data_IF_381942216935
#
_entry.id   IF_381942216935
#
_cell.length_a   1.000
_cell.length_b   1.000
_cell.length_c   1.000
_cell.angle_alpha   90.00
_cell.angle_beta   90.00
_cell.angle_gamma   90.00
#
_symmetry.space_group_name_H-M   'P 1'
#
loop_
_entity.id
_entity.type
_entity.pdbx_description
1 polymer ?
#
# COMPACT_ATOMS: atom_id res chain seq x y z
N UNK A 1 -30.66 6.31 -6.10
CA UNK A 1 -30.13 5.61 -4.84
C UNK A 1 -29.41 4.44 -5.63
N UNK A 2 -29.64 4.07 -6.94
CA UNK A 2 -29.07 3.12 -8.03
C UNK A 2 -27.45 3.42 -8.76
N UNK A 3 -27.46 4.97 -8.85
CA UNK A 3 -26.35 5.23 -9.46
C UNK A 3 -24.51 5.06 -8.72
N UNK A 4 -24.96 5.15 -7.14
CA UNK A 4 -23.45 5.37 -6.04
C UNK A 4 -23.10 3.58 -5.83
N UNK A 5 -24.09 2.67 -5.92
CA UNK A 5 -24.13 1.32 -6.08
C UNK A 5 -23.08 0.82 -7.04
N UNK A 6 -24.06 1.26 -8.39
CA UNK A 6 -23.25 0.53 -9.81
C UNK A 6 -22.21 0.85 -9.88
N UNK A 7 -21.48 2.43 -9.57
CA UNK A 7 -20.02 2.81 -9.43
C UNK A 7 -19.24 2.00 -8.59
N UNK A 8 -19.71 1.94 -6.97
CA UNK A 8 -19.33 0.76 -6.48
C UNK A 8 -18.82 -0.46 -7.04
N UNK A 9 -19.52 -1.47 -7.39
CA UNK A 9 -19.42 -2.21 -7.41
C UNK A 9 -18.96 -2.96 -8.90
N UNK A 10 -18.86 -1.96 -9.86
CA UNK A 10 -18.15 -1.81 -10.87
C UNK A 10 -16.23 -1.75 -10.56
N UNK A 11 -16.05 -0.71 -9.69
CA UNK A 11 -14.90 -0.42 -9.38
C UNK A 11 -14.43 -1.77 -8.44
N UNK A 12 -15.27 -1.96 -7.82
CA UNK A 12 -15.02 -3.64 -6.59
C UNK A 12 -14.36 -4.67 -7.40
N UNK A 13 -14.77 -4.96 -9.17
CA UNK A 13 -14.75 -5.86 -10.15
C UNK A 13 -13.53 -6.03 -10.75
N UNK A 14 -13.43 -4.50 -11.16
CA UNK A 14 -11.43 -3.94 -11.31
C UNK A 14 -10.73 -4.18 -10.68
N UNK A 15 -10.78 -3.99 -9.63
CA UNK A 15 -9.88 -4.18 -8.76
C UNK A 15 -10.02 -5.28 -8.12
N UNK A 16 -10.47 -6.26 -8.53
CA UNK A 16 -10.88 -7.89 -7.97
C UNK A 16 -9.95 -8.40 -9.32
N UNK A 17 -9.86 -8.54 -10.63
CA UNK A 17 -9.13 -8.32 -11.74
C UNK A 17 -8.03 -8.07 -11.61
N UNK A 18 -7.55 -6.63 -11.30
CA UNK A 18 -6.23 -5.96 -11.18
C UNK A 18 -5.43 -6.82 -10.34
N UNK A 19 -6.16 -7.17 -8.91
CA UNK A 19 -5.29 -8.12 -8.27
C UNK A 19 -5.12 -9.60 -8.78
N UNK A 20 -6.00 -10.24 -9.45
CA UNK A 20 -6.08 -11.42 -10.35
C UNK A 20 -5.09 -11.68 -11.15
N UNK A 21 -4.77 -10.85 -11.98
CA UNK A 21 -3.83 -10.34 -13.38
C UNK A 21 -2.07 -10.63 -12.63
N UNK A 22 -2.50 -9.55 -11.26
CA UNK A 22 -1.50 -9.06 -10.87
C UNK A 22 -0.73 -10.52 -10.15
N UNK A 23 -1.78 -11.15 -9.40
CA UNK A 23 -1.24 -12.54 -8.51
C UNK A 23 -0.56 -13.46 -10.00
N UNK A 24 -1.37 -13.47 -11.26
CA UNK A 24 -0.80 -14.44 -12.43
C UNK A 24 0.41 -13.89 -12.69
N UNK A 25 0.83 -12.69 -12.81
CA UNK A 25 1.73 -12.22 -13.62
C UNK A 25 3.24 -12.31 -12.60
N UNK A 26 3.14 -12.44 -11.53
CA UNK A 26 4.39 -12.59 -10.15
C UNK A 26 4.29 -13.67 -9.40
N UNK A 27 3.41 -14.53 -9.65
CA UNK A 27 3.32 -16.07 -8.60
C UNK A 27 2.68 -15.63 -7.23
N UNK A 28 2.75 -13.84 -6.57
CA UNK A 28 1.96 -13.78 -5.33
C UNK A 28 3.44 -13.35 -4.57
N UNK A 29 4.96 -13.53 -5.74
CA UNK A 29 5.53 -13.44 -4.60
C UNK A 29 6.83 -11.97 -4.85
N UNK A 30 5.76 -10.72 -5.10
CA UNK A 30 6.68 -9.81 -5.72
C UNK A 30 5.86 -8.65 -4.55
N UNK A 31 7.04 -8.06 -3.76
CA UNK A 31 6.19 -6.68 -2.94
C UNK A 31 5.17 -5.71 -4.54
N UNK A 32 5.81 -5.29 -5.31
CA UNK A 32 5.30 -4.73 -5.88
C UNK A 32 4.13 -4.85 -6.22
N UNK A 33 3.62 -6.39 -6.29
CA UNK A 33 2.38 -6.47 -6.76
C UNK A 33 1.51 -6.03 -5.49
N UNK A 34 1.79 -6.56 -3.54
CA UNK A 34 0.89 -6.57 -2.87
C UNK A 34 0.56 -4.75 -2.90
N UNK A 35 1.45 -4.03 -3.23
CA UNK A 35 1.59 -2.70 -3.21
C UNK A 35 0.60 -2.23 -4.25
N UNK A 36 0.62 -2.81 -5.72
CA UNK A 36 -0.66 -2.44 -6.41
C UNK A 36 -1.92 -2.74 -5.91
N UNK A 37 -1.91 -3.54 -5.39
CA UNK A 37 -2.84 -4.34 -4.77
C UNK A 37 -3.55 -3.38 -3.37
N UNK A 38 -2.83 -2.90 -2.89
CA UNK A 38 -2.87 -1.62 -2.02
C UNK A 38 -3.88 -0.05 -2.36
N UNK A 39 -3.11 0.19 -3.64
CA UNK A 39 -3.52 1.34 -4.11
C UNK A 39 -4.94 0.78 -5.10
N UNK A 40 -4.92 -0.07 -5.69
CA UNK A 40 -6.28 -0.71 -6.04
C UNK A 40 -7.16 -0.46 -5.04
N UNK A 41 -7.05 -1.03 -3.56
CA UNK A 41 -8.22 -0.67 -2.62
C UNK A 41 -8.59 0.70 -2.26
N UNK A 42 -7.30 1.57 -2.19
CA UNK A 42 -7.91 3.02 -2.29
C UNK A 42 -8.21 3.71 -3.03
N UNK A 43 -8.41 3.37 -4.33
CA UNK A 43 -8.70 3.78 -5.83
C UNK A 43 -10.18 3.18 -5.68
N UNK A 44 -10.43 2.26 -5.06
CA UNK A 44 -11.62 1.37 -5.32
C UNK A 44 -12.90 1.61 -4.31
N UNK A 45 -11.99 2.11 -2.86
CA UNK A 45 -13.78 2.58 -1.96
C UNK A 45 -12.58 3.97 -0.83
N UNK A 46 -13.54 4.86 -0.74
CA UNK A 46 -13.35 6.03 -0.06
C UNK A 46 -13.61 5.30 1.37
N UNK A 47 -12.30 5.54 2.28
CA UNK A 47 -12.39 4.46 3.29
C UNK A 47 -12.00 3.24 3.92
N UNK A 48 -11.68 2.89 2.43
CA UNK A 48 -10.80 1.14 2.69
C UNK A 48 -9.57 1.02 3.21
N UNK A 49 -8.51 2.82 3.68
CA UNK A 49 -7.25 2.51 4.32
C UNK A 49 -6.96 1.32 4.97
N UNK A 50 -7.86 1.12 5.99
CA UNK A 50 -7.21 -0.62 6.53
C UNK A 50 -6.89 -1.35 5.66
N UNK A 51 -7.72 -1.73 4.98
CA UNK A 51 -7.42 -3.01 3.57
C UNK A 51 -6.36 -2.58 2.93
N UNK A 52 -5.77 -1.57 2.66
CA UNK A 52 -4.56 -0.70 1.67
C UNK A 52 -3.51 -0.95 2.68
N UNK A 53 -3.43 -0.57 4.26
CA UNK A 53 -2.66 -0.72 4.95
C UNK A 53 -2.00 -2.03 5.46
N UNK A 54 -3.22 -3.08 5.44
CA UNK A 54 -2.74 -4.59 5.32
C UNK A 54 -1.91 -5.15 4.02
N UNK A 55 -2.44 -4.72 2.84
CA UNK A 55 -1.71 -4.95 1.41
C UNK A 55 -0.41 -4.71 1.59
N UNK A 56 0.03 -3.06 1.92
CA UNK A 56 1.18 -2.38 1.85
C UNK A 56 2.48 -3.04 3.20
N UNK A 57 1.65 -3.81 4.68
CA UNK A 57 2.06 -4.29 5.24
C UNK A 57 2.88 -5.53 4.85
N UNK A 58 1.70 -6.44 4.24
CA UNK A 58 2.11 -7.68 3.19
C UNK A 58 3.57 -7.50 2.19
N UNK A 59 3.40 -6.27 1.11
CA UNK A 59 4.46 -5.75 0.69
C UNK A 59 5.86 -5.46 1.46
N UNK A 60 5.15 -5.18 2.56
CA UNK A 60 6.91 -4.91 3.49
C UNK A 60 7.19 -5.95 4.05
N UNK A 61 6.60 -7.39 4.17
CA UNK A 61 6.42 -8.26 4.77
C UNK A 61 7.26 -9.22 3.68
N UNK A 62 7.19 -9.24 2.43
CA UNK A 62 8.12 -9.64 1.59
C UNK A 62 9.16 -9.19 0.92
N UNK A 63 9.22 -7.40 1.08
CA UNK A 63 10.59 -6.75 1.21
C UNK A 63 10.55 -5.27 1.98
N UNK A 64 11.28 -5.59 3.08
CA UNK A 64 10.85 -5.00 4.14
C UNK A 64 12.34 -3.44 3.23
N UNK A 65 12.63 -2.92 2.47
CA UNK A 65 13.41 -2.35 2.04
C UNK A 65 12.37 -1.95 0.48
N UNK A 66 10.94 -2.27 0.33
CA UNK A 66 10.50 -1.71 -0.12
C UNK A 66 9.89 -0.10 -0.52
N UNK A 67 10.62 0.86 -0.23
CA UNK A 67 10.25 2.03 -0.88
C UNK A 67 9.19 2.23 -0.98
N UNK A 68 8.59 2.25 -1.84
CA UNK A 68 7.25 2.33 -2.64
C UNK A 68 6.16 2.14 -1.72
N UNK A 69 6.05 1.17 -1.12
CA UNK A 69 4.80 0.52 0.06
C UNK A 69 4.95 0.90 1.34
N UNK A 70 6.56 1.23 1.49
CA UNK A 70 6.34 2.29 2.83
C UNK A 70 5.98 3.89 3.14
N UNK A 71 6.26 4.71 1.52
CA UNK A 71 5.38 6.11 1.24
C UNK A 71 4.36 5.65 0.82
N UNK A 72 3.63 4.89 0.44
CA UNK A 72 2.21 4.72 0.47
C UNK A 72 1.55 4.65 1.80
N UNK A 73 2.72 3.30 2.42
CA UNK A 73 1.84 3.16 3.93
C UNK A 73 1.81 4.61 4.83
N UNK A 74 2.53 5.20 4.62
CA UNK A 74 3.15 6.09 5.65
C UNK A 74 1.41 8.01 4.76
N UNK A 75 1.42 7.52 3.43
CA UNK A 75 0.36 8.67 3.09
C UNK A 75 -0.60 8.30 3.55
N UNK A 76 -1.28 6.40 3.70
CA UNK A 76 -2.59 6.20 4.41
C UNK A 76 -2.65 6.37 5.69
N UNK A 77 -1.39 6.09 6.41
CA UNK A 77 -1.79 6.92 7.89
C UNK A 77 -2.28 8.32 8.29
N UNK A 78 -1.30 9.11 7.19
CA UNK A 78 -1.46 10.78 7.26
C UNK A 78 -3.12 10.86 6.92
N UNK A 79 -3.12 10.37 6.28
CA UNK A 79 -5.03 9.97 5.56
C UNK A 79 -5.88 10.12 6.55
N UNK A 80 -5.28 8.94 7.34
CA UNK A 80 -6.30 9.05 8.64
C UNK A 80 -6.12 9.19 10.07
N UNK A 81 -5.64 10.54 9.90
CA UNK A 81 -5.04 11.23 11.02
C UNK A 81 -4.04 10.06 11.69
N UNK A 82 -3.60 9.32 11.86
CA UNK A 82 -2.70 8.41 12.51
C UNK A 82 -0.85 9.21 12.41
N UNK A 83 -0.78 10.71 12.82
CA UNK A 83 0.27 11.09 12.36
C UNK A 83 1.51 10.52 13.17
N UNK A 84 1.33 9.71 14.22
CA UNK A 84 2.26 8.78 14.78
C UNK A 84 2.98 7.59 14.30
N UNK A 85 1.71 7.19 13.30
CA UNK A 85 2.25 6.01 12.99
C UNK A 85 3.05 5.90 12.11
N UNK A 86 2.75 7.24 11.10
CA UNK A 86 3.39 7.63 9.67
C UNK A 86 4.87 7.94 10.33
N UNK A 87 4.87 8.73 11.08
CA UNK A 87 6.42 8.81 12.03
C UNK A 87 6.77 7.75 12.53
N UNK A 88 6.89 7.06 12.91
CA UNK A 88 7.58 6.07 13.31
C UNK A 88 7.80 5.22 12.15
N UNK A 89 6.82 4.81 11.28
CA UNK A 89 7.52 4.17 10.16
C UNK A 89 8.25 4.63 9.16
N UNK A 90 8.47 5.96 9.00
CA UNK A 90 9.30 6.28 8.06
C UNK A 90 10.40 6.36 9.17
N UNK A 91 10.56 6.48 10.52
CA UNK A 91 11.98 6.83 11.00
C UNK A 91 12.40 5.34 11.10
N UNK A 92 11.63 4.40 11.44
CA UNK A 92 12.28 3.29 11.61
C UNK A 92 12.78 2.97 9.96
N UNK A 93 12.61 3.01 9.11
CA UNK A 93 12.81 3.26 7.18
C UNK A 93 13.79 3.93 7.16
N UNK A 94 14.22 5.22 7.78
CA UNK A 94 15.44 6.00 7.19
C UNK A 94 16.37 5.88 8.51
N UNK A 95 15.84 5.60 9.28
CA UNK A 95 17.45 5.10 10.65
C UNK A 95 17.53 3.70 9.80
N UNK A 96 16.93 2.92 9.72
CA UNK A 96 17.37 1.46 8.89
C UNK A 96 18.44 1.73 7.58
N UNK A 97 17.55 2.39 6.43
CA UNK A 97 18.49 2.83 5.72
C UNK A 97 19.47 3.55 5.68
N UNK A 98 19.26 4.80 6.37
CA UNK A 98 20.17 6.00 6.23
C UNK A 98 21.49 6.12 7.46
N UNK A 99 21.57 4.73 7.95
CA UNK A 99 22.94 4.19 8.92
C UNK A 99 24.14 3.42 7.91
N UNK A 100 23.51 3.14 7.10
CA UNK A 100 24.42 2.41 5.88
C UNK A 100 24.27 3.00 4.83
N UNK A 101 24.46 4.21 4.76
CA UNK A 101 24.68 4.95 3.48
C UNK A 101 25.62 6.49 4.24
N UNK A 102 27.03 6.08 3.80
CA UNK A 102 28.16 6.75 4.52
C UNK A 102 28.18 7.78 3.50
N UNK A 103 27.07 8.74 2.73
CA UNK A 103 27.58 9.43 1.50
C UNK A 103 26.68 11.14 2.18
N UNK A 104 26.44 10.96 3.56
CA UNK A 104 25.57 12.17 3.87
C UNK A 104 26.96 13.00 5.43
N UNK A 105 28.16 12.34 5.27
CA UNK A 105 29.02 13.50 6.17
C UNK A 105 29.87 14.18 4.85
#
# INVERSE_FOLDING_TARGET
MASQSYLKDKQYEDAAKAIEEADQLTNGESAQVWHQIGLIILAAEKGSCHKAIDAFKMALTIDSDHVPSTISLASVYLDINQYELAEQLLEKTTKGLGWNQPEAW
#
